data_IF_112585520660
#
_entry.id   IF_112585520660
#
_cell.length_a   1.000
_cell.length_b   1.000
_cell.length_c   1.000
_cell.angle_alpha   90.00
_cell.angle_beta   90.00
_cell.angle_gamma   90.00
#
_symmetry.space_group_name_H-M   'P 1'
#
loop_
_entity.id
_entity.type
_entity.pdbx_description
1 polymer ?
#
# COMPACT_ATOMS: atom_id res chain seq x y z
N UNK A 1 22.22 21.70 -1.40
CA UNK A 1 21.63 19.93 -0.73
C UNK A 1 20.45 20.76 0.10
N UNK A 2 19.33 20.41 -0.34
CA UNK A 2 17.97 20.56 0.65
C UNK A 2 18.05 19.42 1.76
N UNK A 3 18.18 19.27 2.97
CA UNK A 3 18.20 18.32 3.78
C UNK A 3 16.37 18.53 4.17
N UNK A 4 15.34 17.77 4.14
CA UNK A 4 14.29 17.66 4.28
C UNK A 4 13.79 16.49 5.97
N UNK A 5 14.00 17.12 6.70
CA UNK A 5 13.51 15.85 7.80
C UNK A 5 11.99 15.86 8.13
N UNK A 6 11.27 14.92 7.90
CA UNK A 6 9.87 15.02 8.48
C UNK A 6 9.65 14.01 9.55
N UNK A 7 9.40 14.55 10.74
CA UNK A 7 8.70 13.60 11.90
C UNK A 7 7.41 14.00 12.19
N UNK A 8 6.82 12.96 12.20
CA UNK A 8 5.29 13.10 12.43
C UNK A 8 5.16 12.20 13.52
N UNK A 9 4.62 13.11 14.88
CA UNK A 9 4.31 12.51 16.13
C UNK A 9 2.56 12.34 16.33
N UNK A 10 2.07 11.28 16.10
CA UNK A 10 0.66 10.62 16.69
C UNK A 10 0.92 10.32 17.23
N UNK A 11 -0.18 11.25 18.61
CA UNK A 11 -0.86 11.36 19.70
C UNK A 11 -2.07 10.06 19.55
N UNK A 12 -1.89 9.03 19.56
CA UNK A 12 -3.47 8.01 19.79
C UNK A 12 -3.64 7.96 21.25
N UNK A 13 -5.04 8.37 21.82
CA UNK A 13 -5.51 8.66 22.78
C UNK A 13 -6.16 7.48 22.63
N UNK A 14 -6.36 6.06 23.27
CA UNK A 14 -7.42 5.54 24.03
C UNK A 14 -6.56 4.30 24.42
N UNK A 15 -7.33 3.47 25.54
CA UNK A 15 -6.71 2.31 26.48
C UNK A 15 -5.42 1.80 26.23
N UNK A 16 -5.20 2.10 27.90
CA UNK A 16 -4.25 1.27 28.85
C UNK A 16 -4.06 -0.32 28.51
N UNK A 17 -3.06 -0.26 27.22
CA UNK A 17 -2.25 -1.39 27.49
C UNK A 17 -1.20 -1.27 26.41
N UNK A 18 0.05 -0.98 27.32
CA UNK A 18 1.66 -0.37 26.90
C UNK A 18 1.69 0.42 25.22
N UNK A 19 1.38 1.57 25.70
CA UNK A 19 1.82 2.07 24.43
C UNK A 19 3.04 2.64 24.15
N UNK A 20 3.31 1.64 23.51
CA UNK A 20 4.64 1.97 23.25
C UNK A 20 4.69 3.22 22.22
N UNK A 21 4.95 4.49 22.06
CA UNK A 21 4.66 5.51 20.96
C UNK A 21 5.30 4.81 19.46
N UNK A 22 4.61 4.67 18.48
CA UNK A 22 5.08 4.14 17.45
C UNK A 22 5.64 5.87 16.59
N UNK A 23 7.17 5.82 16.67
CA UNK A 23 7.79 7.17 16.05
C UNK A 23 8.26 6.51 14.73
N UNK A 24 7.29 7.32 13.57
CA UNK A 24 7.90 7.28 12.31
C UNK A 24 8.67 8.30 12.06
N UNK A 25 9.56 8.16 11.47
CA UNK A 25 10.46 8.94 11.29
C UNK A 25 11.42 8.31 9.88
N UNK A 26 11.23 9.83 9.40
CA UNK A 26 11.84 9.21 7.94
C UNK A 26 12.99 10.65 7.21
N UNK A 27 14.03 10.39 7.10
CA UNK A 27 15.19 11.30 6.25
C UNK A 27 15.26 11.18 4.78
N UNK A 28 15.51 11.97 4.03
CA UNK A 28 15.71 12.11 2.79
C UNK A 28 16.75 13.34 2.26
N UNK A 29 18.10 13.04 1.48
CA UNK A 29 18.89 14.06 1.00
C UNK A 29 18.89 14.18 -0.76
N UNK A 30 18.75 15.02 -0.72
CA UNK A 30 18.80 15.28 -2.69
C UNK A 30 20.03 16.00 -2.68
N UNK A 31 21.01 15.77 -3.64
CA UNK A 31 22.36 16.02 -4.17
C UNK A 31 22.35 16.72 -5.34
N UNK A 32 22.52 17.98 -6.33
CA UNK A 32 22.85 18.50 -6.91
C UNK A 32 22.95 17.94 -8.42
N UNK A 33 23.65 16.56 -8.29
CA UNK A 33 23.70 15.92 -9.67
C UNK A 33 22.24 14.49 -9.79
N UNK A 34 20.60 15.45 -8.73
CA UNK A 34 20.04 14.52 -9.00
C UNK A 34 20.03 13.14 -8.05
N UNK A 35 21.24 12.36 -7.91
CA UNK A 35 20.80 11.65 -6.73
C UNK A 35 19.88 11.53 -5.34
N UNK A 36 19.27 10.64 -4.73
CA UNK A 36 18.46 11.03 -3.85
C UNK A 36 18.58 9.82 -2.72
N UNK A 37 18.73 9.80 -1.89
CA UNK A 37 18.90 8.82 -0.80
C UNK A 37 17.64 9.13 0.11
N UNK A 38 17.19 8.08 0.93
CA UNK A 38 16.20 7.80 1.80
C UNK A 38 16.19 6.94 2.86
N UNK A 39 15.85 7.28 3.94
CA UNK A 39 15.72 6.41 5.02
C UNK A 39 14.82 6.69 6.27
N UNK A 40 13.99 5.24 6.77
CA UNK A 40 13.03 5.37 7.70
C UNK A 40 12.98 4.35 8.17
N UNK A 41 12.41 4.37 9.49
CA UNK A 41 11.89 3.67 10.34
C UNK A 41 10.14 3.69 11.07
N UNK A 42 9.89 2.40 10.97
CA UNK A 42 7.86 2.82 10.73
C UNK A 42 7.08 3.21 9.70
N UNK A 43 7.86 3.68 8.66
CA UNK A 43 7.01 4.53 7.43
C UNK A 43 6.98 3.33 6.42
N UNK A 44 6.15 3.03 5.53
CA UNK A 44 5.85 2.34 4.52
C UNK A 44 6.51 2.78 3.11
N UNK A 45 7.01 1.31 2.29
CA UNK A 45 8.10 1.86 1.54
C UNK A 45 7.15 2.51 0.29
N UNK A 46 6.08 2.65 0.60
CA UNK A 46 5.13 3.60 -0.59
C UNK A 46 5.41 4.84 0.04
N UNK A 47 5.68 5.68 1.13
CA UNK A 47 5.72 6.54 1.25
C UNK A 47 7.45 7.26 0.80
N UNK A 48 8.25 5.65 0.77
CA UNK A 48 9.33 6.76 0.37
C UNK A 48 9.57 6.72 -1.27
N UNK A 49 8.71 5.72 -1.58
CA UNK A 49 8.59 5.72 -3.40
C UNK A 49 8.14 6.99 -3.87
N UNK A 50 7.78 7.86 -2.95
CA UNK A 50 6.84 9.14 -3.47
C UNK A 50 7.74 10.59 -2.93
N UNK A 51 8.47 10.07 -2.33
CA UNK A 51 10.04 11.20 -2.31
C UNK A 51 11.00 10.60 -2.65
N UNK A 52 11.27 9.74 -3.17
CA UNK A 52 12.38 9.66 -4.86
C UNK A 52 12.23 9.34 -5.95
N UNK A 53 10.94 9.39 -6.27
CA UNK A 53 10.26 9.26 -7.52
C UNK A 53 10.61 10.85 -8.38
N UNK A 54 11.00 11.63 -7.68
CA UNK A 54 11.45 13.30 -7.55
C UNK A 54 9.92 14.22 -8.37
N UNK A 55 9.00 13.67 -8.33
CA UNK A 55 7.78 13.75 -8.97
C UNK A 55 7.12 14.80 -7.56
N UNK A 56 7.75 15.66 -8.32
CA UNK A 56 7.19 17.19 -8.01
C UNK A 56 5.57 17.48 -8.23
N UNK A 57 5.01 17.28 -7.55
CA UNK A 57 3.41 17.82 -7.18
C UNK A 57 2.37 16.93 -7.99
N UNK A 58 3.01 15.87 -8.95
CA UNK A 58 2.10 14.96 -9.45
C UNK A 58 1.72 13.95 -8.54
N UNK A 59 2.87 13.67 -8.16
CA UNK A 59 3.19 12.53 -7.10
C UNK A 59 2.58 12.67 -5.58
N UNK A 60 2.14 13.86 -5.22
CA UNK A 60 1.44 14.45 -4.61
C UNK A 60 -0.10 14.28 -4.21
N UNK A 61 -1.01 14.18 -5.37
CA UNK A 61 -1.77 14.19 -5.95
C UNK A 61 -2.15 12.55 -5.81
N UNK A 62 -1.85 11.46 -6.32
CA UNK A 62 -1.73 9.88 -6.27
C UNK A 62 -1.90 9.70 -4.81
N UNK A 63 -1.07 10.39 -3.49
CA UNK A 63 -0.56 10.29 -2.62
C UNK A 63 -1.97 10.93 -1.78
N UNK A 64 -2.51 11.84 -2.50
CA UNK A 64 -3.68 12.29 -1.97
C UNK A 64 -5.08 11.88 -1.94
N UNK A 65 -4.60 10.35 -2.35
CA UNK A 65 -6.14 9.38 -2.37
C UNK A 65 -5.97 8.51 -1.28
N UNK A 66 -6.85 7.93 -0.75
CA UNK A 66 -6.60 7.43 0.84
C UNK A 66 -6.60 5.60 0.22
N UNK A 67 -7.17 5.14 -0.67
CA UNK A 67 -7.30 4.53 -1.14
C UNK A 67 -6.11 3.42 -1.47
N UNK A 68 -6.07 2.29 -0.96
CA UNK A 68 -4.87 1.05 -1.16
C UNK A 68 -4.39 0.95 -2.44
N UNK A 69 -5.55 1.15 -3.41
CA UNK A 69 -5.46 0.93 -4.96
C UNK A 69 -4.08 2.14 -5.52
N UNK A 70 -3.96 3.11 -4.89
CA UNK A 70 -3.34 4.05 -5.24
C UNK A 70 -2.22 4.10 -4.57
N UNK A 71 -2.02 3.53 -2.99
CA UNK A 71 -0.67 3.04 -2.56
C UNK A 71 -0.03 1.61 -3.09
N UNK A 72 0.95 1.32 -2.69
CA UNK A 72 1.23 -0.10 -3.48
C UNK A 72 1.06 -1.30 -2.70
N UNK A 73 0.41 -1.63 -2.47
CA UNK A 73 -0.96 -2.74 -1.76
C UNK A 73 0.10 -4.18 -1.24
N UNK A 74 1.13 -4.30 -2.22
CA UNK A 74 1.84 -5.71 -1.89
C UNK A 74 3.35 -4.58 -0.68
N UNK A 75 3.47 -3.61 -0.93
CA UNK A 75 4.57 -2.94 -0.55
C UNK A 75 3.92 -2.18 1.01
N UNK A 76 2.54 -2.46 1.42
CA UNK A 76 2.47 -1.82 2.77
C UNK A 76 2.83 -3.03 3.84
N UNK A 77 2.95 -4.52 3.16
CA UNK A 77 3.03 -5.45 4.12
C UNK A 77 4.35 -5.64 4.73
N UNK A 78 5.61 -4.36 4.42
CA UNK A 78 6.18 -4.39 5.11
C UNK A 78 6.37 -2.66 5.75
N UNK A 79 5.10 -2.26 6.08
CA UNK A 79 5.05 -1.44 6.77
C UNK A 79 5.30 -1.90 8.63
N UNK A 80 5.80 -0.19 9.38
CA UNK A 80 6.30 -0.87 10.71
C UNK A 80 7.62 -1.64 11.17
N UNK A 81 8.56 -1.44 10.20
CA UNK A 81 10.12 -1.64 9.68
C UNK A 81 11.19 -0.50 9.66
N UNK A 82 12.38 -1.53 9.11
CA UNK A 82 13.05 -0.43 8.38
C UNK A 82 13.30 -0.44 6.57
N UNK A 83 13.33 1.32 6.67
CA UNK A 83 13.23 1.06 5.00
C UNK A 83 14.33 2.06 4.26
N UNK A 84 15.11 1.72 3.48
CA UNK A 84 15.83 2.61 2.55
C UNK A 84 15.77 2.51 0.91
N UNK A 85 16.26 3.64 0.41
CA UNK A 85 16.29 3.81 -1.11
C UNK A 85 17.24 4.46 -1.53
N UNK A 86 17.34 4.46 -2.48
CA UNK A 86 18.57 5.12 -3.06
C UNK A 86 17.92 5.36 -4.75
N UNK A 87 18.28 6.77 -5.46
CA UNK A 87 17.19 6.84 -6.43
C UNK A 87 18.14 8.06 -7.00
N UNK A 88 17.71 7.94 -8.40
CA UNK A 88 18.00 9.36 -9.44
C UNK A 88 17.02 10.21 -10.12
N UNK A 89 17.27 11.25 -10.28
CA UNK A 89 16.22 11.63 -11.25
C UNK A 89 17.34 12.87 -12.28
N UNK A 90 17.14 12.21 -13.50
CA UNK A 90 17.98 13.03 -14.20
C UNK A 90 17.47 14.63 -15.00
N UNK A 91 18.18 15.41 -15.94
CA UNK A 91 17.64 16.92 -15.72
C UNK A 91 16.60 16.54 -17.32
N UNK A 92 16.72 15.56 -17.65
CA UNK A 92 15.71 14.69 -19.05
C UNK A 92 14.64 14.51 -18.64
N UNK A 93 13.79 14.16 -17.57
CA UNK A 93 12.82 13.74 -16.80
C UNK A 93 13.23 12.04 -16.61
N UNK A 94 13.77 11.39 -16.35
CA UNK A 94 14.24 10.11 -16.39
C UNK A 94 14.62 9.99 -14.55
N UNK A 95 13.80 8.92 -14.14
CA UNK A 95 14.16 8.76 -12.75
C UNK A 95 14.02 7.21 -12.99
N UNK A 96 15.00 7.00 -11.86
CA UNK A 96 15.17 5.49 -11.27
C UNK A 96 16.02 5.27 -10.02
N UNK A 97 15.51 4.31 -8.99
CA UNK A 97 16.24 3.87 -8.05
C UNK A 97 15.32 2.66 -7.42
N UNK A 98 16.44 2.26 -6.05
CA UNK A 98 16.52 0.48 -5.61
C UNK A 98 15.75 1.01 -4.09
N UNK A 99 14.60 0.54 -3.58
CA UNK A 99 14.23 0.51 -2.27
C UNK A 99 14.04 -0.97 -1.34
N UNK A 100 14.25 -0.79 0.17
CA UNK A 100 14.20 -2.37 0.59
C UNK A 100 13.58 -2.05 2.20
N UNK A 101 12.88 -2.79 2.33
CA UNK A 101 12.12 -2.60 3.71
C UNK A 101 11.94 -4.10 4.54
N UNK A 102 12.50 -4.24 6.07
CA UNK A 102 12.34 -5.20 6.65
C UNK A 102 11.83 -5.15 7.91
N UNK A 103 10.56 -5.82 8.19
CA UNK A 103 9.93 -5.63 9.00
C UNK A 103 9.80 -7.09 9.75
N UNK A 104 10.24 -6.81 11.34
CA UNK A 104 10.30 -8.04 12.07
C UNK A 104 9.58 -7.53 13.57
N UNK A 105 8.24 -7.84 13.18
CA UNK A 105 7.00 -7.24 14.63
C UNK A 105 6.31 -8.72 15.36
N UNK A 106 7.60 -9.83 15.23
CA UNK A 106 6.85 -11.18 15.39
C UNK A 106 5.67 -10.94 16.74
N UNK A 107 6.56 -10.24 18.21
CA UNK A 107 5.89 -10.39 19.05
C UNK A 107 4.66 -9.26 19.08
N UNK A 108 3.98 -8.63 18.42
CA UNK A 108 3.23 -7.40 18.35
C UNK A 108 1.92 -7.88 17.45
N UNK A 109 2.49 -8.38 16.19
CA UNK A 109 1.56 -8.44 15.21
C UNK A 109 1.82 -9.89 14.65
N UNK A 110 3.06 -10.74 14.63
CA UNK A 110 3.14 -11.76 14.06
C UNK A 110 3.55 -11.52 12.91
N UNK A 111 4.01 -10.22 12.42
CA UNK A 111 4.36 -10.22 11.47
C UNK A 111 6.27 -10.19 11.00
N UNK A 112 6.63 -10.82 10.04
CA UNK A 112 8.00 -10.87 9.98
C UNK A 112 8.32 -11.02 8.27
N UNK A 113 8.11 -9.47 7.22
CA UNK A 113 8.23 -9.59 6.00
C UNK A 113 9.46 -8.95 5.60
N UNK A 114 10.28 -9.48 4.58
CA UNK A 114 11.22 -8.33 3.65
C UNK A 114 10.57 -7.85 2.26
N UNK A 115 10.97 -6.79 2.28
CA UNK A 115 10.56 -6.41 0.60
C UNK A 115 11.72 -5.34 0.04
N UNK A 116 11.94 -5.80 -1.50
CA UNK A 116 13.00 -4.95 -2.13
C UNK A 116 12.05 -4.62 -3.61
N UNK A 117 12.57 -3.39 -4.02
CA UNK A 117 11.81 -2.99 -5.16
C UNK A 117 12.84 -2.06 -5.99
N UNK A 118 13.06 -2.22 -7.42
CA UNK A 118 13.22 -1.45 -8.55
C UNK A 118 12.14 -0.60 -8.99
N UNK A 119 12.65 0.56 -9.25
CA UNK A 119 11.90 1.34 -10.42
C UNK A 119 12.44 2.68 -11.08
N UNK A 120 11.73 2.19 -12.34
CA UNK A 120 11.91 3.06 -13.36
C UNK A 120 10.41 4.09 -13.54
N UNK A 121 11.17 5.21 -14.63
CA UNK A 121 9.81 6.28 -14.56
C UNK A 121 10.90 7.17 -15.24
N UNK A 122 9.39 7.91 -16.11
CA UNK A 122 9.80 9.05 -17.10
C UNK A 122 8.76 10.36 -17.05
N UNK A 123 9.02 11.12 -16.68
CA UNK A 123 7.86 12.23 -16.72
C UNK A 123 8.53 13.54 -17.35
N UNK A 124 7.55 13.87 -18.53
CA UNK A 124 7.42 15.02 -19.20
C UNK A 124 6.72 16.49 -18.33
N UNK A 125 7.02 17.61 -19.18
CA UNK A 125 5.84 18.49 -18.59
C UNK A 125 4.51 18.19 -18.70
N UNK A 126 3.62 17.33 -19.44
CA UNK A 126 2.22 17.34 -18.82
C UNK A 126 1.92 15.85 -18.55
N UNK A 127 2.81 15.51 -18.45
CA UNK A 127 2.65 13.76 -18.33
C UNK A 127 4.04 12.84 -17.95
N UNK A 128 3.91 11.68 -17.28
CA UNK A 128 4.72 10.41 -16.47
C UNK A 128 4.19 9.48 -16.47
N UNK A 129 4.99 8.17 -16.93
CA UNK A 129 4.47 6.78 -16.77
C UNK A 129 6.37 6.22 -15.91
N UNK A 130 5.82 5.34 -15.22
CA UNK A 130 6.88 4.83 -14.01
C UNK A 130 6.10 3.64 -13.81
N UNK A 131 7.18 2.73 -13.92
CA UNK A 131 7.24 1.05 -13.38
C UNK A 131 8.18 0.81 -12.61
N UNK A 132 7.40 0.33 -11.24
CA UNK A 132 7.90 -0.46 -10.26
C UNK A 132 7.97 -2.18 -10.50
N UNK A 133 9.18 -3.15 -10.46
CA UNK A 133 8.57 -4.39 -9.90
C UNK A 133 9.11 -4.43 -8.39
N UNK A 134 8.43 -5.44 -7.79
CA UNK A 134 8.90 -5.53 -6.48
C UNK A 134 9.05 -6.93 -5.67
N UNK A 135 10.03 -7.82 -5.20
CA UNK A 135 10.15 -8.81 -4.52
C UNK A 135 9.65 -8.45 -2.73
N UNK A 136 8.59 -9.34 -2.24
CA UNK A 136 8.17 -9.36 -1.13
C UNK A 136 8.85 -11.21 -0.71
N UNK A 137 9.23 -11.13 0.59
CA UNK A 137 9.24 -12.74 1.40
C UNK A 137 8.40 -12.18 2.52
N UNK A 138 7.98 -13.06 3.61
CA UNK A 138 6.91 -13.34 4.14
C UNK A 138 7.30 -14.73 4.46
N UNK A 139 7.54 -14.50 6.35
CA UNK A 139 7.72 -15.53 7.04
C UNK A 139 6.14 -15.95 7.97
N UNK A 140 5.63 -17.25 7.91
CA UNK A 140 4.60 -17.20 8.93
C UNK A 140 3.30 -16.11 8.57
N UNK A 141 3.46 -15.52 7.37
CA UNK A 141 2.15 -14.73 7.04
C UNK A 141 2.04 -14.84 5.49
N UNK A 142 0.91 -14.22 4.85
CA UNK A 142 0.13 -14.39 3.70
C UNK A 142 -0.17 -13.09 3.40
N UNK A 143 0.40 -12.62 2.13
CA UNK A 143 -0.27 -11.59 2.16
C UNK A 143 -0.80 -10.13 2.96
N UNK A 144 0.27 -10.16 3.99
CA UNK A 144 -0.03 -9.20 4.85
C UNK A 144 -0.61 -9.99 5.92
N UNK A 145 -1.57 -11.10 5.66
CA UNK A 145 -2.00 -11.69 6.57
C UNK A 145 -1.40 -12.33 7.55
N UNK A 146 -1.52 -12.68 9.23
CA UNK A 146 -0.90 -12.86 9.85
C UNK A 146 -1.40 -14.49 10.06
N UNK A 147 -0.65 -15.44 9.73
CA UNK A 147 -1.21 -17.28 9.87
C UNK A 147 -0.55 -17.50 10.96
N UNK A 148 -1.53 -18.60 11.60
CA UNK A 148 -0.99 -19.39 12.63
C UNK A 148 -1.65 -20.44 12.96
N UNK A 149 -1.69 -21.54 13.85
CA UNK A 149 -1.79 -22.57 14.59
C UNK A 149 -2.16 -23.57 13.32
N UNK A 150 -3.72 -24.03 13.07
CA UNK A 150 -3.77 -24.83 12.17
C UNK A 150 -4.17 -24.49 10.64
N UNK A 151 -3.82 -22.91 10.73
CA UNK A 151 -4.19 -22.63 9.03
C UNK A 151 -2.13 -21.75 9.19
N UNK A 152 -1.33 -22.30 9.80
CA UNK A 152 -0.14 -21.83 9.67
C UNK A 152 0.65 -21.71 8.43
N UNK A 153 1.00 -21.01 7.67
CA UNK A 153 2.10 -21.16 6.09
C UNK A 153 3.53 -21.19 6.64
N UNK A 154 4.46 -21.61 6.40
CA UNK A 154 6.31 -21.52 6.97
C UNK A 154 6.49 -20.25 6.00
N UNK A 155 6.52 -20.39 4.58
CA UNK A 155 6.94 -18.80 3.60
C UNK A 155 6.19 -18.90 2.85
N UNK A 156 5.98 -17.19 2.29
CA UNK A 156 5.50 -16.90 1.56
C UNK A 156 6.33 -15.92 0.31
N UNK A 157 6.20 -16.08 -0.77
CA UNK A 157 7.07 -15.23 -1.75
C UNK A 157 6.10 -14.61 -2.90
N UNK A 158 6.20 -12.97 -2.93
CA UNK A 158 5.45 -12.37 -3.89
C UNK A 158 5.98 -11.59 -4.98
N UNK A 159 6.19 -11.65 -6.10
CA UNK A 159 7.12 -11.18 -7.07
C UNK A 159 6.03 -10.27 -7.41
N UNK A 160 5.95 -8.49 -7.29
CA UNK A 160 4.58 -7.57 -8.25
C UNK A 160 5.21 -6.98 -9.37
N UNK A 161 4.84 -6.17 -10.05
CA UNK A 161 4.70 -5.06 -10.94
C UNK A 161 3.83 -3.95 -10.60
N UNK A 162 4.05 -2.61 -10.86
CA UNK A 162 2.99 -2.08 -10.15
C UNK A 162 3.21 -0.71 -12.06
N UNK A 163 2.41 -0.16 -12.62
CA UNK A 163 2.12 0.62 -13.39
C UNK A 163 1.84 1.93 -12.65
N UNK A 164 2.26 3.03 -12.93
CA UNK A 164 1.59 4.18 -12.95
C UNK A 164 1.69 5.44 -14.11
N UNK A 165 0.75 5.83 -14.00
CA UNK A 165 0.90 7.03 -15.05
C UNK A 165 0.01 8.23 -14.29
N UNK A 166 0.38 9.36 -15.04
CA UNK A 166 -0.75 10.96 -15.10
C UNK A 166 -0.54 11.54 -16.35
N UNK A 167 -1.31 12.22 -16.38
CA UNK A 167 -1.75 13.18 -17.58
C UNK A 167 -2.12 14.69 -17.37
N UNK A 168 -1.69 15.56 -17.00
CA UNK A 168 -2.29 16.97 -17.52
C UNK A 168 -2.60 17.44 -18.30
N UNK A 169 -4.28 17.66 -18.14
CA UNK A 169 -4.66 18.55 -19.01
C UNK A 169 -5.40 19.86 -18.49
N UNK A 170 -5.15 20.84 -19.94
CA UNK A 170 -5.90 22.40 -19.14
C UNK A 170 -4.28 22.86 -17.96
N UNK A 171 -4.80 23.66 -17.60
CA UNK A 171 -3.88 24.19 -16.72
C UNK A 171 -4.25 23.74 -15.27
N UNK A 172 -5.58 22.74 -14.84
CA UNK A 172 -5.87 22.50 -13.34
C UNK A 172 -6.14 21.50 -13.35
N UNK A 173 -6.05 20.43 -14.04
CA UNK A 173 -6.34 19.12 -14.32
C UNK A 173 -5.63 18.29 -14.63
N UNK A 174 -5.94 17.16 -13.64
CA UNK A 174 -4.89 15.88 -13.91
C UNK A 174 -5.51 14.74 -13.54
N UNK A 175 -5.41 13.72 -14.84
CA UNK A 175 -5.57 12.32 -15.01
C UNK A 175 -4.56 11.37 -14.08
N UNK A 176 -4.98 10.59 -13.34
CA UNK A 176 -3.88 9.56 -12.47
C UNK A 176 -4.66 7.92 -12.52
N UNK A 177 -3.41 7.45 -12.81
CA UNK A 177 -3.86 5.92 -12.97
C UNK A 177 -2.72 5.08 -12.43
N UNK A 178 -3.34 4.21 -12.25
CA UNK A 178 -2.39 2.88 -11.45
C UNK A 178 -3.12 1.77 -11.65
N UNK A 179 -1.76 0.43 -11.75
CA UNK A 179 -2.58 -1.04 -12.14
C UNK A 179 -1.61 -1.65 -10.89
N UNK A 180 -1.27 -2.53 -10.35
CA UNK A 180 -0.69 -3.71 -9.35
C UNK A 180 -1.27 -4.91 -9.93
N UNK A 181 0.09 -5.68 -10.38
CA UNK A 181 -0.21 -7.10 -10.49
C UNK A 181 0.83 -7.69 -9.53
N UNK A 182 0.25 -8.98 -9.04
CA UNK A 182 1.10 -9.80 -7.66
C UNK A 182 0.92 -11.37 -8.32
N UNK A 183 2.32 -12.03 -7.75
CA UNK A 183 2.28 -13.78 -8.34
C UNK A 183 2.80 -13.77 -7.01
N UNK A 184 2.28 -14.98 -6.12
CA UNK A 184 2.46 -15.43 -5.19
C UNK A 184 2.66 -16.88 -5.05
N UNK A 185 4.00 -17.41 -4.57
CA UNK A 185 3.90 -18.76 -4.36
C UNK A 185 4.01 -18.78 -2.51
N UNK A 186 3.60 -19.74 -1.98
CA UNK A 186 3.75 -20.37 -0.61
C UNK A 186 4.23 -21.92 -0.54
N UNK A 187 4.86 -21.89 0.60
CA UNK A 187 5.34 -22.86 0.97
C UNK A 187 4.55 -23.43 2.52
N UNK A 188 4.28 -24.60 2.00
CA UNK A 188 3.37 -25.47 3.16
C UNK A 188 4.10 -25.41 4.71
N UNK A 189 3.38 -25.69 5.90
CA UNK A 189 4.21 -26.09 6.70
C UNK A 189 3.21 -27.03 7.21
N UNK A 190 4.17 -28.35 7.24
CA UNK A 190 3.17 -29.88 7.57
C UNK A 190 2.04 -30.30 8.34
N UNK A 191 2.07 -29.40 9.57
CA UNK A 191 1.19 -29.49 9.86
C UNK A 191 -0.11 -28.84 10.29
N UNK A 192 0.20 -28.14 9.36
CA UNK A 192 -1.34 -26.73 8.37
C UNK A 192 -2.31 -27.80 7.82
N UNK A 193 -3.79 -27.61 8.37
CA UNK A 193 -4.51 -27.92 8.08
C UNK A 193 -5.26 -27.14 6.68
N UNK A 194 -4.33 -26.19 6.00
CA UNK A 194 -4.78 -25.52 4.70
C UNK A 194 -2.84 -25.84 4.09
N UNK A 195 -3.27 -26.53 2.71
CA UNK A 195 -2.07 -27.12 1.95
C UNK A 195 -1.78 -27.09 0.99
N UNK A 196 -0.94 -27.41 -0.21
CA UNK A 196 -0.78 -27.05 -1.62
C UNK A 196 -1.35 -26.28 -2.36
N UNK A 197 -1.26 -24.83 -1.65
CA UNK A 197 -0.77 -23.55 -2.40
C UNK A 197 -0.63 -23.97 -4.28
N UNK A 198 -1.86 -23.65 -4.59
CA UNK A 198 -1.40 -23.34 -5.80
C UNK A 198 -0.48 -22.17 -6.01
N UNK A 199 -0.14 -21.52 -7.21
CA UNK A 199 0.19 -19.98 -7.36
C UNK A 199 -1.22 -19.18 -7.25
N UNK A 200 -0.98 -18.13 -6.54
CA UNK A 200 -1.80 -17.13 -6.27
C UNK A 200 -1.64 -15.34 -7.57
N UNK A 201 -2.80 -15.51 -7.89
CA UNK A 201 -2.62 -14.15 -8.75
C UNK A 201 -3.45 -13.32 -7.86
N UNK A 202 -2.96 -12.22 -8.03
CA UNK A 202 -3.71 -11.04 -7.15
C UNK A 202 -3.26 -9.32 -8.04
N UNK A 203 -4.38 -8.68 -8.19
CA UNK A 203 -4.09 -7.17 -8.83
C UNK A 203 -5.21 -6.24 -7.88
N UNK A 204 -4.63 -5.06 -8.27
CA UNK A 204 -5.62 -3.99 -8.02
C UNK A 204 -5.31 -2.68 -8.77
N UNK A 205 -6.32 -2.14 -9.06
CA UNK A 205 -6.53 -1.15 -10.00
C UNK A 205 -6.96 0.58 -9.47
N UNK A 206 -6.61 1.69 -9.96
CA UNK A 206 -7.27 2.82 -9.38
C UNK A 206 -7.18 4.18 -10.70
N UNK A 207 -8.25 4.65 -11.28
CA UNK A 207 -8.32 5.69 -12.18
C UNK A 207 -9.00 7.11 -11.10
N UNK A 208 -7.94 8.00 -11.47
CA UNK A 208 -8.46 9.32 -10.05
C UNK A 208 -8.31 10.63 -11.24
N UNK A 209 -9.17 11.45 -10.98
CA UNK A 209 -9.31 13.23 -11.49
C UNK A 209 -9.13 13.92 -10.67
N UNK A 210 -7.96 15.10 -10.66
CA UNK A 210 -7.79 15.89 -9.64
C UNK A 210 -7.87 17.07 -10.16
N UNK A 211 -8.29 17.86 -9.71
CA UNK A 211 -8.65 19.35 -9.83
C UNK A 211 -7.45 20.57 -9.11
N UNK A 212 -7.23 21.18 -9.75
CA UNK A 212 -6.06 22.50 -8.50
C UNK A 212 -6.49 23.89 -8.92
N UNK A 213 -6.87 24.62 -7.62
CA UNK A 213 -7.40 26.32 -7.91
C UNK A 213 -8.62 26.13 -8.41
N UNK A 214 -9.23 25.17 -7.86
CA UNK A 214 -10.75 25.34 -8.31
C UNK A 214 -11.57 26.42 -7.69
N UNK A 215 -11.43 26.27 -6.38
CA UNK A 215 -12.44 27.34 -5.56
C UNK A 215 -11.79 27.93 -4.77
N UNK A 216 -10.57 28.30 -4.46
CA UNK A 216 -9.44 28.86 -3.56
C UNK A 216 -7.75 28.66 -4.44
N UNK A 217 -7.18 29.63 -4.51
CA UNK A 217 -5.40 29.02 -4.48
C UNK A 217 -5.02 27.98 -3.59
N UNK A 218 -4.39 27.57 -3.93
CA UNK A 218 -4.13 26.35 -3.86
C UNK A 218 -4.82 24.95 -2.89
N UNK A 219 -6.01 25.46 -3.25
CA UNK A 219 -6.44 24.08 -3.36
C UNK A 219 -6.86 22.94 -4.16
N UNK A 220 -7.09 21.76 -3.67
CA UNK A 220 -7.00 20.60 -4.94
C UNK A 220 -8.45 20.28 -4.21
N UNK A 221 -9.37 19.46 -5.63
CA UNK A 221 -10.59 18.56 -5.28
C UNK A 221 -9.85 17.46 -6.71
N UNK A 222 -10.45 16.03 -5.39
CA UNK A 222 -10.21 14.93 -6.70
C UNK A 222 -11.33 13.81 -6.47
N UNK A 223 -11.71 13.06 -7.27
CA UNK A 223 -12.35 11.80 -7.50
C UNK A 223 -11.65 11.03 -7.98
N UNK A 224 -11.74 9.45 -7.31
CA UNK A 224 -11.34 8.05 -7.89
C UNK A 224 -12.11 7.43 -7.97
N UNK A 225 -12.17 6.44 -8.41
CA UNK A 225 -12.66 5.31 -8.79
C UNK A 225 -11.78 4.10 -8.77
N UNK A 226 -11.87 2.81 -7.83
CA UNK A 226 -10.54 2.01 -7.71
C UNK A 226 -10.93 0.60 -7.23
N UNK A 227 -10.44 -0.43 -7.53
CA UNK A 227 -10.14 -1.62 -6.58
C UNK A 227 -8.99 -2.23 -5.40
N UNK A 228 -9.22 -2.36 -4.58
CA UNK A 228 -8.18 -3.03 -3.66
C UNK A 228 -7.69 -3.94 -4.21
N UNK A 229 -6.49 -4.05 -3.11
CA UNK A 229 -6.37 -5.78 -3.52
C UNK A 229 -6.80 -7.22 -3.65
N UNK A 230 -6.94 -7.68 -4.79
CA UNK A 230 -7.95 -9.06 -4.68
C UNK A 230 -7.04 -10.23 -5.04
N UNK A 231 -7.43 -11.09 -5.25
CA UNK A 231 -7.03 -12.40 -5.44
C UNK A 231 -7.74 -12.63 -6.44
N UNK A 232 -7.24 -12.93 -7.87
CA UNK A 232 -8.11 -13.12 -9.06
C UNK A 232 -8.11 -14.91 -8.86
N UNK A 233 -6.99 -15.68 -9.04
CA UNK A 233 -6.79 -17.41 -9.29
C UNK A 233 -5.78 -17.40 -7.91
N UNK A 234 -6.19 -18.83 -7.35
CA UNK A 234 -5.41 -19.81 -6.72
C UNK A 234 -6.19 -20.26 -5.83
N UNK A 235 -5.85 -21.19 -5.51
CA UNK A 235 -6.87 -22.50 -4.33
C UNK A 235 -5.18 -22.81 -3.64
N UNK A 236 -6.08 -23.85 -2.31
CA UNK A 236 -5.34 -24.54 -1.57
C UNK A 236 -6.74 -25.75 -1.37
N UNK A 237 -5.76 -26.33 -0.96
CA UNK A 237 -6.10 -27.87 -0.13
C UNK A 237 -6.58 -27.84 1.04
N UNK A 238 -7.83 -27.93 2.00
CA UNK A 238 -8.08 -27.45 3.03
C UNK A 238 -8.68 -28.94 3.76
N UNK A 239 -8.30 -29.20 5.11
CA UNK A 239 -8.34 -30.94 5.58
C UNK A 239 -9.71 -30.34 6.69
N UNK A 240 -10.70 -30.88 6.44
CA UNK A 240 -11.23 -30.27 7.57
C UNK A 240 -11.96 -30.98 8.61
N UNK A 241 -11.41 -31.05 9.92
CA UNK A 241 -11.72 -32.18 10.70
C UNK A 241 -13.16 -32.38 11.25
N UNK A 242 -13.99 -33.90 11.43
CA UNK A 242 -15.06 -33.74 11.38
C UNK A 242 -15.39 -35.38 12.14
N UNK A 243 -16.03 -35.11 12.99
CA UNK A 243 -16.73 -36.13 13.75
C UNK A 243 -16.60 -37.80 13.27
N UNK A 244 -16.27 -38.81 13.12
CA UNK A 244 -16.47 -40.07 12.38
C UNK A 244 -17.02 -41.14 13.76
N UNK A 245 -18.19 -41.34 13.38
CA UNK A 245 -19.06 -42.57 14.06
C UNK A 245 -18.65 -43.34 14.25
N UNK A 246 -18.08 -44.42 12.98
CA UNK A 246 -18.09 -45.65 12.38
C UNK A 246 -16.63 -45.90 13.14
N UNK A 247 -14.96 -44.75 13.27
CA UNK A 247 -14.06 -44.54 13.91
C UNK A 247 -14.15 -44.28 15.18
N UNK A 248 -14.71 -44.04 15.77
CA UNK A 248 -15.04 -43.55 16.99
C UNK A 248 -14.51 -42.19 17.72
N UNK A 249 -13.74 -41.65 16.48
CA UNK A 249 -13.00 -40.67 16.53
C UNK A 249 -12.78 -39.29 15.77
N UNK A 250 -11.34 -38.30 15.53
CA UNK A 250 -11.91 -37.10 14.61
C UNK A 250 -10.89 -37.85 12.82
N UNK A 251 -12.04 -37.76 12.05
CA UNK A 251 -11.17 -37.86 10.69
C UNK A 251 -11.29 -36.35 10.30
N UNK A 252 -10.53 -36.33 8.64
CA UNK A 252 -10.64 -35.09 8.39
C UNK A 252 -10.63 -35.95 6.48
N UNK A 253 -12.45 -34.47 6.49
CA UNK A 253 -12.34 -34.40 4.80
C UNK A 253 -11.59 -33.30 4.35
N UNK A 254 -10.68 -33.70 2.97
CA UNK A 254 -9.94 -32.94 2.33
C UNK A 254 -10.84 -32.65 1.29
N UNK A 255 -10.69 -31.16 1.06
CA UNK A 255 -11.29 -30.30 -0.28
C UNK A 255 -10.30 -29.27 -1.13
N UNK A 256 -10.18 -29.20 -2.21
CA UNK A 256 -9.60 -28.40 -2.77
C UNK A 256 -10.88 -27.01 -2.77
N UNK A 257 -10.15 -25.85 -2.26
CA UNK A 257 -11.22 -25.06 -2.16
C UNK A 257 -10.11 -23.45 -2.54
N UNK A 258 -10.86 -22.71 -3.49
CA UNK A 258 -10.92 -21.48 -4.68
C UNK A 258 -10.41 -20.33 -3.15
N UNK A 259 -9.04 -19.53 -3.26
CA UNK A 259 -8.71 -18.15 -2.47
C UNK A 259 -9.51 -17.35 -3.43
N UNK A 260 -10.03 -17.25 -4.65
CA UNK A 260 -10.82 -16.12 -4.92
C UNK A 260 -12.09 -15.68 -4.43
N UNK A 261 -11.95 -14.32 -3.74
CA UNK A 261 -12.95 -14.05 -2.97
C UNK A 261 -14.47 -14.10 -3.95
N UNK A 262 -15.51 -14.05 -3.48
CA UNK A 262 -16.58 -14.30 -4.24
C UNK A 262 -17.43 -13.20 -4.72
N UNK A 263 -16.80 -11.68 -4.00
CA UNK A 263 -17.52 -10.38 -4.48
C UNK A 263 -16.03 -9.73 -5.33
N UNK A 264 -16.40 -8.63 -5.30
CA UNK A 264 -15.38 -7.30 -6.22
C UNK A 264 -15.95 -6.33 -5.34
N UNK A 265 -14.62 -6.01 -4.41
CA UNK A 265 -14.78 -4.37 -3.67
C UNK A 265 -14.50 -3.43 -5.05
N UNK A 266 -15.42 -2.45 -4.85
CA UNK A 266 -15.10 -1.10 -5.46
C UNK A 266 -15.02 -0.25 -4.41
N UNK A 267 -14.25 0.94 -4.66
CA UNK A 267 -13.79 2.33 -4.02
C UNK A 267 -14.43 3.30 -4.74
N UNK A 268 -15.34 4.09 -4.66
CA UNK A 268 -15.37 5.64 -4.65
C UNK A 268 -15.12 6.53 -3.84
N UNK A 269 -14.09 7.37 -4.30
CA UNK A 269 -13.27 8.60 -3.28
C UNK A 269 -13.40 9.73 -3.78
N UNK A 270 -13.76 10.80 -2.97
CA UNK A 270 -13.57 12.03 -2.95
C UNK A 270 -13.10 12.87 -2.09
N UNK A 271 -12.15 13.90 -2.83
CA UNK A 271 -11.27 14.52 -1.35
C UNK A 271 -11.19 15.62 -1.75
N UNK A 272 -11.09 16.95 -0.82
CA UNK A 272 -11.23 18.14 -0.89
C UNK A 272 -10.11 18.97 0.58
N UNK A 273 -9.38 19.45 -0.46
CA UNK A 273 -7.79 19.27 0.49
C UNK A 273 -7.65 21.38 0.14
N UNK A 274 -7.40 21.98 1.25
CA UNK A 274 -7.94 23.62 1.06
C UNK A 274 -6.09 23.96 2.24
N UNK A 275 -5.71 24.72 1.75
CA UNK A 275 -4.24 25.30 2.65
C UNK A 275 -5.55 26.46 3.84
N UNK A 276 -4.83 26.54 4.70
CA UNK A 276 -5.44 27.20 6.07
C UNK A 276 -4.02 27.51 6.05
N UNK A 277 -3.69 29.05 4.95
CA UNK A 277 -2.30 29.74 5.72
C UNK A 277 -0.88 29.28 5.09
N UNK A 278 -0.06 29.43 5.48
CA UNK A 278 1.65 29.11 5.03
C UNK A 278 2.03 27.75 5.50
N UNK A 279 1.29 27.37 7.12
CA UNK A 279 1.50 26.22 7.92
C UNK A 279 0.64 24.88 8.09
N UNK A 280 -0.48 25.75 7.77
CA UNK A 280 -1.76 24.26 7.89
C UNK A 280 -2.18 24.25 6.63
N UNK A 281 -3.27 22.77 6.27
CA UNK A 281 -4.28 22.43 5.40
C UNK A 281 -4.97 21.18 6.14
N UNK A 282 -6.35 21.98 5.91
CA UNK A 282 -7.52 20.81 6.17
C UNK A 282 -7.69 20.22 5.05
N UNK A 283 -7.92 18.30 4.83
CA UNK A 283 -7.92 17.35 4.17
C UNK A 283 -9.72 16.93 4.31
N UNK A 284 -10.47 16.71 3.45
CA UNK A 284 -11.42 15.80 3.78
C UNK A 284 -11.81 14.94 2.68
N UNK A 285 -11.71 14.05 3.10
CA UNK A 285 -12.37 12.34 2.50
C UNK A 285 -14.16 12.15 2.07
N UNK A 286 -14.51 11.95 1.44
CA UNK A 286 -15.62 10.73 1.21
C UNK A 286 -15.65 9.60 0.72
N UNK A 287 -15.33 8.37 0.89
CA UNK A 287 -14.99 6.62 0.86
C UNK A 287 -16.19 6.49 0.56
N UNK A 288 -16.56 5.33 -0.42
CA UNK A 288 -17.64 4.91 -0.31
C UNK A 288 -17.52 3.49 -1.19
N UNK A 289 -17.69 2.39 -0.02
CA UNK A 289 -17.07 1.18 -0.46
C UNK A 289 -17.88 -0.07 -0.85
N UNK A 290 -18.49 -0.69 -2.00
CA UNK A 290 -19.24 -1.49 -2.78
C UNK A 290 -18.46 -3.10 -2.19
N UNK A 291 -19.15 -3.64 -1.94
CA UNK A 291 -19.05 -5.50 -1.78
C UNK A 291 -17.36 -4.96 -0.82
N UNK A 292 -17.40 -4.68 0.49
CA UNK A 292 -16.56 -4.38 1.36
C UNK A 292 -15.55 -5.27 1.27
N UNK A 293 -14.09 -5.63 1.88
CA UNK A 293 -13.23 -6.87 1.32
C UNK A 293 -13.78 -7.92 0.40
N UNK A 294 -13.96 -7.92 -0.89
CA UNK A 294 -14.50 -8.14 -1.72
C UNK A 294 -15.78 -9.68 -1.45
N UNK A 295 -16.66 -9.23 -0.73
CA UNK A 295 -17.53 -10.26 -0.37
C UNK A 295 -18.98 -10.10 -0.79
N UNK A 296 -19.76 -10.89 -1.49
CA UNK A 296 -20.95 -10.53 -2.21
C UNK A 296 -21.40 -10.59 -1.22
N UNK A 297 -22.91 -9.71 -1.39
CA UNK A 297 -23.71 -9.31 -0.31
C UNK A 297 -23.38 -8.46 0.98
N UNK A 298 -21.97 -8.01 1.03
CA UNK A 298 -21.64 -6.98 2.21
C UNK A 298 -22.29 -5.52 1.50
N UNK A 299 -23.05 -5.21 2.54
CA UNK A 299 -23.64 -3.78 2.02
C UNK A 299 -22.86 -2.74 1.91
N UNK A 300 -23.33 -1.75 1.27
CA UNK A 300 -22.03 -0.74 0.81
C UNK A 300 -21.99 0.17 2.28
N UNK A 301 -20.49 0.46 2.40
CA UNK A 301 -20.29 1.47 3.64
C UNK A 301 -19.92 3.06 3.10
N UNK A 302 -20.03 3.58 3.61
CA UNK A 302 -19.39 5.31 3.46
C UNK A 302 -19.02 5.77 4.30
N UNK A 303 -18.03 6.43 4.29
CA UNK A 303 -17.20 6.84 5.71
C UNK A 303 -16.63 8.24 5.30
N UNK A 304 -16.89 9.32 6.06
CA UNK A 304 -16.25 10.96 6.03
C UNK A 304 -14.99 11.01 6.91
N UNK A 305 -13.95 11.41 6.72
CA UNK A 305 -12.90 11.47 7.24
C UNK A 305 -12.49 12.94 7.05
N UNK A 306 -12.44 13.92 7.91
CA UNK A 306 -11.56 14.77 8.35
C UNK A 306 -9.98 14.89 8.72
N UNK A 307 -9.18 15.00 7.94
CA UNK A 307 -7.62 15.37 8.55
C UNK A 307 -7.69 16.86 8.85
N UNK A 308 -6.53 17.08 10.12
CA UNK A 308 -5.84 18.65 9.78
C UNK A 308 -4.16 17.92 9.97
N UNK A 309 -3.58 18.64 8.92
CA UNK A 309 -2.39 19.05 8.80
C UNK A 309 -1.61 20.00 9.10
N UNK A 310 -0.71 20.60 10.31
CA UNK A 310 -0.15 20.88 10.62
C UNK A 310 1.40 20.95 10.04
N UNK A 311 2.13 21.96 9.34
CA UNK A 311 3.63 22.16 9.18
C UNK A 311 4.06 22.80 10.34
N UNK A 312 5.17 22.06 11.10
CA UNK A 312 6.34 22.96 12.23
C UNK A 312 7.47 23.01 11.41
N UNK A 313 7.41 23.77 10.62
CA UNK A 313 9.18 24.23 10.47
C UNK A 313 9.89 25.02 11.01
N UNK A 314 10.80 24.97 11.70
CA UNK A 314 11.84 25.48 12.71
C UNK A 314 12.31 25.83 11.54
N UNK A 315 12.54 27.32 11.73
CA UNK A 315 13.04 28.66 10.78
C UNK A 315 15.09 28.89 11.19
#
# INVERSE_FOLDING_TARGET
>A
TTNSADALWLVGSDDAVDSERLVRMSMSATYSNGTRYAFGVNKSLTGFHNSLSGQTDTSGLVSAFQTDAFSAPLAGFTDMGYHGAVGFVSTMGWQGGLSFAFTDDQRRYGLKSDGSAVHTGFHHDRWGIGLRLGLLEEDGNLLGGASGGALSVSHARTVSGVLRGHLDFGHKWSVVGKYTEGLTWVDDYSASLVRDFSEIQSNSWGIGLVGRDLFSAGDAFGAAWSQPLRTRDGDARVSVPYWNSALGGIDFKVARTSLVPDGIEQTFELFYRKPLGSRARLITYLVHREQPLHRRGSGGRTSLVGAWQIDFSSH
#
